data_IF_156550537443
#
_entry.id   IF_156550537443
#
_cell.length_a   1.000
_cell.length_b   1.000
_cell.length_c   1.000
_cell.angle_alpha   90.00
_cell.angle_beta   90.00
_cell.angle_gamma   90.00
#
_symmetry.space_group_name_H-M   'P 1'
#
loop_
_entity.id
_entity.type
_entity.pdbx_description
1 polymer ?
#
# COMPACT_ATOMS: atom_id res chain seq x y z
N UNK A 1 8.66 -8.67 7.30
CA UNK A 1 7.74 -7.62 7.97
C UNK A 1 8.36 -6.31 7.79
N UNK A 2 8.65 -5.30 7.16
CA UNK A 2 9.53 -4.37 6.77
C UNK A 2 8.89 -2.76 6.77
N UNK A 3 9.06 -1.85 7.84
CA UNK A 3 7.97 -0.90 8.03
C UNK A 3 8.55 -0.26 6.47
N UNK A 4 7.03 0.07 6.23
CA UNK A 4 7.11 1.23 4.49
C UNK A 4 6.84 2.51 5.30
N UNK A 5 7.24 3.35 4.39
CA UNK A 5 6.64 4.94 4.16
C UNK A 5 5.17 4.66 4.40
N UNK A 6 4.41 5.70 4.90
CA UNK A 6 3.25 5.55 5.51
C UNK A 6 2.43 6.38 3.86
N UNK A 7 1.39 6.54 3.04
CA UNK A 7 2.00 7.62 2.10
C UNK A 7 0.96 8.49 2.82
N UNK A 8 0.41 8.81 3.54
CA UNK A 8 -0.73 9.59 4.20
C UNK A 8 -0.06 10.88 5.40
N UNK A 9 1.28 10.27 6.32
CA UNK A 9 2.15 10.85 6.80
C UNK A 9 3.51 10.93 6.45
N UNK A 10 3.91 10.46 5.71
CA UNK A 10 5.36 9.92 4.94
C UNK A 10 6.54 9.61 6.48
N UNK A 11 5.76 9.18 7.14
CA UNK A 11 6.69 8.65 8.12
C UNK A 11 6.81 6.72 7.70
N UNK A 12 8.11 6.24 8.49
CA UNK A 12 8.49 4.67 8.22
C UNK A 12 7.70 3.96 9.20
N UNK A 13 6.50 4.49 9.36
CA UNK A 13 5.15 3.63 10.65
C UNK A 13 4.30 2.95 9.71
N UNK A 14 4.22 2.57 8.66
CA UNK A 14 3.27 1.79 7.69
C UNK A 14 3.79 0.28 7.47
N UNK A 15 2.68 -0.59 8.46
CA UNK A 15 3.35 -2.22 8.56
C UNK A 15 1.78 -3.08 7.97
N UNK A 16 1.86 -3.70 7.60
CA UNK A 16 0.88 -5.45 6.49
C UNK A 16 0.94 -6.03 7.36
N UNK A 17 -0.45 -7.20 7.34
CA UNK A 17 -0.84 -8.32 7.85
C UNK A 17 -1.46 -8.61 6.73
N UNK A 18 -1.32 -10.10 6.44
CA UNK A 18 -1.64 -11.16 5.70
C UNK A 18 -2.84 -11.80 6.75
N UNK A 19 -4.26 -11.43 6.22
CA UNK A 19 -4.99 -12.01 6.69
C UNK A 19 -5.17 -13.66 5.76
N UNK A 20 -5.19 -14.75 6.33
CA UNK A 20 -4.65 -16.55 5.59
C UNK A 20 -5.89 -16.73 5.27
N UNK A 21 -7.15 -16.19 5.13
CA UNK A 21 -8.06 -16.66 4.25
C UNK A 21 -8.63 -15.97 2.71
N UNK A 22 -7.66 -14.64 3.04
CA UNK A 22 -7.92 -13.96 1.31
C UNK A 22 -6.72 -13.59 0.91
N UNK A 23 -6.37 -13.47 0.06
CA UNK A 23 -4.93 -13.27 -0.52
C UNK A 23 -5.43 -11.27 -0.46
N UNK A 24 -5.64 -10.69 0.31
CA UNK A 24 -5.94 -9.48 1.11
C UNK A 24 -4.64 -9.27 2.15
N UNK A 25 -3.53 -8.21 1.98
CA UNK A 25 -2.77 -7.93 2.73
C UNK A 25 -3.78 -6.65 3.17
N UNK A 26 -3.57 -6.22 4.65
CA UNK A 26 -4.06 -5.00 5.71
C UNK A 26 -3.10 -4.41 5.70
N UNK A 27 -2.85 -2.80 5.37
CA UNK A 27 -1.69 -2.05 5.65
C UNK A 27 -2.47 -1.40 7.16
N UNK A 28 -1.87 -1.36 7.76
CA UNK A 28 -1.99 -0.07 9.20
C UNK A 28 -1.19 0.36 9.59
N UNK A 29 -1.06 2.13 9.55
CA UNK A 29 -0.29 2.64 9.89
C UNK A 29 0.28 3.38 11.40
N UNK A 30 0.94 3.20 12.32
CA UNK A 30 0.60 3.42 14.25
C UNK A 30 0.89 5.01 14.16
N UNK A 31 1.48 5.71 13.24
CA UNK A 31 1.37 6.88 13.21
C UNK A 31 0.61 7.75 13.54
N UNK A 32 -0.58 7.50 12.15
CA UNK A 32 -1.47 8.24 11.47
C UNK A 32 -2.89 7.50 11.71
N UNK A 33 -2.72 6.11 12.06
CA UNK A 33 -3.51 5.42 12.26
C UNK A 33 -4.59 4.80 10.71
N UNK A 34 -3.59 4.92 10.36
CA UNK A 34 -4.44 5.41 8.33
C UNK A 34 -4.22 3.65 8.14
N UNK A 35 -5.68 3.22 7.81
CA UNK A 35 -5.61 1.98 7.72
C UNK A 35 -5.96 1.46 5.64
N UNK A 36 -5.66 0.32 5.35
CA UNK A 36 -5.76 0.33 3.82
C UNK A 36 -6.06 -1.19 3.52
N UNK A 37 -6.53 -1.56 1.90
CA UNK A 37 -6.19 -2.72 1.86
C UNK A 37 -5.79 -3.72 0.41
N UNK A 38 -4.63 -4.51 0.51
CA UNK A 38 -3.61 -4.26 -0.88
C UNK A 38 -4.30 -5.70 -1.27
N UNK A 39 -4.48 -5.62 -2.50
CA UNK A 39 -4.91 -7.52 -3.25
C UNK A 39 -3.67 -7.36 -4.01
N UNK A 40 -2.95 -8.49 -3.69
CA UNK A 40 -1.87 -9.56 -3.72
C UNK A 40 -2.18 -9.96 -5.22
N UNK A 41 -3.11 -9.81 -5.84
CA UNK A 41 -3.47 -10.59 -7.67
C UNK A 41 -3.55 -8.91 -8.07
N UNK A 42 -3.52 -7.74 -7.72
CA UNK A 42 -3.26 -6.79 -8.44
C UNK A 42 -2.01 -6.13 -8.32
N UNK A 43 -0.76 -6.19 -8.85
CA UNK A 43 0.69 -5.75 -8.94
C UNK A 43 0.77 -5.24 -10.36
N UNK A 44 1.41 -3.94 -10.94
CA UNK A 44 1.54 -3.39 -11.77
C UNK A 44 3.29 -2.63 -11.87
N UNK A 45 3.07 -2.50 -12.88
CA UNK A 45 4.45 -2.08 -13.08
C UNK A 45 4.79 -0.48 -12.66
N UNK A 46 5.03 0.05 -12.24
CA UNK A 46 5.28 0.88 -12.15
C UNK A 46 5.74 2.26 -12.37
N UNK A 47 5.43 3.28 -13.71
CA UNK A 47 5.99 3.89 -14.63
C UNK A 47 7.04 4.52 -14.35
N UNK A 48 6.97 5.34 -12.77
CA UNK A 48 7.62 6.08 -12.28
C UNK A 48 9.58 5.65 -11.97
N UNK A 49 9.40 3.98 -11.65
CA UNK A 49 10.47 3.00 -11.55
C UNK A 49 10.96 2.29 -11.76
N UNK A 50 10.20 1.60 -13.05
CA UNK A 50 10.06 0.72 -13.79
C UNK A 50 9.91 -0.49 -13.51
N UNK A 51 9.55 -0.79 -12.20
CA UNK A 51 9.61 -2.10 -11.41
C UNK A 51 8.11 -2.67 -10.73
N UNK A 52 8.14 -4.26 -10.74
CA UNK A 52 6.80 -4.08 -10.20
C UNK A 52 6.61 -4.31 -8.61
N UNK A 53 6.64 -3.00 -8.29
CA UNK A 53 6.41 -1.88 -7.02
C UNK A 53 5.31 -1.56 -6.41
N UNK A 54 3.95 -1.39 -7.84
CA UNK A 54 2.81 -0.36 -7.65
C UNK A 54 1.77 -2.08 -7.15
N UNK A 55 1.27 -1.19 -6.28
CA UNK A 55 0.46 -2.30 -6.05
C UNK A 55 -1.03 -1.54 -5.74
N UNK A 56 -2.28 -2.37 -5.69
CA UNK A 56 -3.74 -2.28 -5.83
C UNK A 56 -3.90 -1.55 -3.92
N UNK A 57 -4.22 -0.27 -3.37
CA UNK A 57 -4.62 -0.13 -2.00
C UNK A 57 -6.32 0.21 -1.51
N UNK A 58 -6.60 -0.62 -1.45
CA UNK A 58 -8.12 0.25 -0.50
C UNK A 58 -8.47 0.94 -0.10
N UNK A 59 -8.58 1.81 0.42
CA UNK A 59 -9.13 2.87 2.09
C UNK A 59 -10.44 2.79 2.57
N UNK A 60 -10.99 2.88 3.03
CA UNK A 60 -12.35 3.34 3.47
C UNK A 60 -13.23 3.99 2.69
N UNK A 61 -12.45 4.98 2.13
CA UNK A 61 -12.99 5.76 1.10
C UNK A 61 -12.95 5.51 -0.46
N UNK A 62 -12.21 4.92 -1.04
CA UNK A 62 -11.62 4.54 -2.14
C UNK A 62 -10.49 3.94 -2.27
N UNK A 63 -10.11 3.09 -3.24
CA UNK A 63 -9.61 2.53 -4.32
C UNK A 63 -8.23 3.57 -4.69
N UNK A 64 -6.90 3.05 -5.25
CA UNK A 64 -5.97 3.70 -5.37
C UNK A 64 -4.47 2.64 -5.73
N UNK A 65 -3.62 3.34 -6.37
CA UNK A 65 -2.49 2.74 -6.48
C UNK A 65 -1.53 3.39 -5.69
N UNK A 66 -0.49 2.88 -5.14
CA UNK A 66 0.79 2.68 -4.28
C UNK A 66 1.48 1.94 -5.11
N UNK A 67 2.57 3.29 -4.95
CA UNK A 67 3.94 2.20 -5.48
C UNK A 67 4.89 2.60 -4.15
N UNK A 68 5.63 1.12 -3.63
CA UNK A 68 6.03 1.05 -2.19
C UNK A 68 7.42 2.00 -2.55
N UNK A 69 7.91 1.47 -3.70
CA UNK A 69 9.45 2.52 -4.15
C UNK A 69 9.94 3.85 -4.26
N UNK A 70 8.51 4.29 -4.92
CA UNK A 70 8.36 5.66 -4.98
C UNK A 70 7.35 6.40 -3.97
N UNK A 71 7.16 5.54 -3.50
CA UNK A 71 6.11 6.18 -1.55
C UNK A 71 5.07 7.30 -2.47
N UNK A 72 4.34 7.10 -3.79
CA UNK A 72 3.16 8.27 -4.52
C UNK A 72 2.19 7.00 -4.76
N UNK A 73 1.05 7.78 -3.75
CA UNK A 73 -0.06 7.24 -4.55
C UNK A 73 -0.25 7.53 -5.78
N UNK A 74 -1.66 6.94 -6.44
CA UNK A 74 -1.93 7.26 -7.87
C UNK A 74 -3.40 7.06 -7.97
N UNK A 75 -4.04 7.98 -7.85
CA UNK A 75 -5.57 8.03 -7.80
C UNK A 75 -5.95 7.17 -9.18
N UNK A 76 -7.42 5.74 -9.13
CA UNK A 76 -7.57 5.42 -10.22
C UNK A 76 -8.38 6.48 -11.13
#
# INVERSE_FOLDING_TARGET
>A
MALQICPKCKESSFTWFINGKSHVTSWSCFNCDYEAKENESDTCICENCEKNTKTKLKDKEKEYWWCYNCNKISDL
#
